data_IF_185864463018
#
_entry.id   IF_185864463018
#
_cell.length_a   1.000
_cell.length_b   1.000
_cell.length_c   1.000
_cell.angle_alpha   90.00
_cell.angle_beta   90.00
_cell.angle_gamma   90.00
#
_symmetry.space_group_name_H-M   'P 1'
#
loop_
_entity.id
_entity.type
_entity.pdbx_description
1 polymer ?
#
# COMPACT_ATOMS: atom_id res chain seq x y z
N UNK A 1 -10.16 -6.19 25.18
CA UNK A 1 -8.74 -5.40 24.95
C UNK A 1 -9.08 -3.85 24.88
N UNK A 2 -8.87 -2.98 25.82
CA UNK A 2 -9.37 -1.61 25.81
C UNK A 2 -8.17 -0.74 25.01
N UNK A 3 -8.39 0.48 24.72
CA UNK A 3 -7.55 1.65 24.10
C UNK A 3 -6.10 1.54 24.41
N UNK A 4 -6.06 1.71 26.04
CA UNK A 4 -5.30 1.98 26.81
C UNK A 4 -4.11 0.76 26.62
N UNK A 5 -4.80 -0.12 27.00
CA UNK A 5 -4.27 -1.91 26.72
C UNK A 5 -3.27 -1.86 25.72
N UNK A 6 -3.98 -1.39 24.33
CA UNK A 6 -3.66 -1.59 22.97
C UNK A 6 -2.25 -0.88 23.02
N UNK A 7 -2.30 0.62 23.51
CA UNK A 7 -1.44 1.37 23.00
C UNK A 7 -0.25 0.59 24.02
N UNK A 8 -0.03 0.28 25.37
CA UNK A 8 0.61 -0.14 26.58
C UNK A 8 1.61 -1.13 25.85
N UNK A 9 1.17 -2.16 25.18
CA UNK A 9 1.44 -3.10 24.86
C UNK A 9 1.79 -2.98 23.16
N UNK A 10 1.69 -1.83 22.43
CA UNK A 10 2.26 -1.77 21.06
C UNK A 10 3.81 -0.93 21.31
N UNK A 11 4.04 -0.16 22.85
CA UNK A 11 4.85 0.47 23.56
C UNK A 11 5.91 -0.48 23.93
N UNK A 12 5.61 -1.58 24.85
CA UNK A 12 6.08 -2.43 24.98
C UNK A 12 7.03 -3.33 23.99
N UNK A 13 6.12 -3.54 22.78
CA UNK A 13 6.95 -3.92 21.53
C UNK A 13 7.98 -3.51 20.74
N UNK A 14 7.95 -1.85 20.82
CA UNK A 14 8.69 -0.58 20.30
C UNK A 14 10.63 -1.12 20.30
N UNK A 15 11.20 -1.00 19.13
CA UNK A 15 12.18 -1.29 18.84
C UNK A 15 13.23 -0.20 18.60
N UNK A 16 13.99 0.74 19.09
CA UNK A 16 15.13 1.73 18.80
C UNK A 16 15.64 1.47 17.52
N UNK A 17 16.39 0.35 16.83
CA UNK A 17 16.38 0.06 15.30
C UNK A 17 15.51 0.17 14.21
N UNK A 18 13.97 -0.52 14.58
CA UNK A 18 12.83 -0.40 13.71
C UNK A 18 12.43 1.33 13.98
N UNK A 19 12.60 1.66 15.01
CA UNK A 19 11.84 3.69 14.98
C UNK A 19 12.77 4.11 14.25
N UNK A 20 14.29 4.29 14.00
CA UNK A 20 15.03 4.43 13.45
C UNK A 20 14.87 4.32 12.00
N UNK A 21 14.92 3.23 11.33
CA UNK A 21 14.02 2.75 10.44
C UNK A 21 13.05 3.58 9.74
N UNK A 22 11.69 3.53 10.39
CA UNK A 22 10.49 4.18 10.21
C UNK A 22 10.51 5.57 10.25
N UNK A 23 11.33 6.59 11.02
CA UNK A 23 12.04 7.81 10.99
C UNK A 23 12.29 7.81 9.92
N UNK A 24 13.37 7.35 9.32
CA UNK A 24 14.13 7.00 8.30
C UNK A 24 13.15 7.10 6.60
N UNK A 25 11.73 6.60 6.78
CA UNK A 25 10.86 6.37 5.77
C UNK A 25 9.77 7.47 6.10
N UNK A 26 10.16 8.36 6.78
CA UNK A 26 9.25 9.71 6.67
C UNK A 26 8.48 10.01 8.08
N UNK A 27 7.93 8.70 8.82
CA UNK A 27 7.46 8.66 9.93
C UNK A 27 7.71 10.07 11.53
N UNK A 28 7.05 10.77 11.72
CA UNK A 28 7.54 11.59 12.87
C UNK A 28 6.82 11.28 14.10
N UNK A 29 7.63 11.54 15.17
CA UNK A 29 6.58 11.16 16.77
C UNK A 29 5.04 11.90 16.63
N UNK A 30 4.12 11.10 17.30
CA UNK A 30 4.58 9.80 18.09
C UNK A 30 4.89 8.26 17.41
N UNK A 31 5.84 7.69 18.07
CA UNK A 31 5.86 6.67 17.06
C UNK A 31 6.91 5.35 18.22
N UNK A 32 6.31 3.98 17.96
CA UNK A 32 7.22 3.51 19.11
C UNK A 32 8.48 2.27 18.39
N UNK A 33 8.01 2.31 16.92
CA UNK A 33 8.68 1.23 16.22
C UNK A 33 8.80 0.18 16.41
N UNK A 34 7.45 -0.87 15.93
CA UNK A 34 6.83 -2.44 16.45
C UNK A 34 7.33 -2.90 15.09
N UNK A 35 8.07 -4.08 14.96
CA UNK A 35 8.25 -5.04 13.92
C UNK A 35 6.58 -5.29 13.71
N UNK A 36 6.00 -5.56 12.49
CA UNK A 36 5.01 -5.55 11.84
C UNK A 36 4.34 -7.32 12.31
N UNK A 37 5.24 -8.33 12.86
CA UNK A 37 5.17 -9.61 12.78
C UNK A 37 5.01 -9.57 13.96
N UNK A 38 5.90 -8.65 15.10
CA UNK A 38 4.98 -9.18 16.42
C UNK A 38 3.71 -8.38 17.10
N UNK A 39 2.85 -7.91 16.22
CA UNK A 39 1.56 -7.45 16.49
C UNK A 39 0.31 -8.27 16.43
N UNK A 40 1.03 -9.87 15.70
CA UNK A 40 0.03 -11.07 15.12
C UNK A 40 -0.64 -11.30 16.37
N UNK A 41 0.15 -11.48 17.45
CA UNK A 41 -0.39 -11.80 19.36
C UNK A 41 -2.09 -10.76 19.52
N UNK A 42 -1.56 -9.95 19.34
CA UNK A 42 -2.28 -9.00 19.63
C UNK A 42 -3.82 -9.06 18.49
N UNK A 43 -3.59 -9.08 17.26
CA UNK A 43 -4.64 -9.13 16.14
C UNK A 43 -4.91 -10.40 16.69
N UNK A 44 -4.74 -11.64 16.89
CA UNK A 44 -5.51 -12.65 17.01
C UNK A 44 -6.40 -12.86 18.55
N UNK A 45 -6.02 -12.11 18.93
CA UNK A 45 -6.94 -11.67 20.44
C UNK A 45 -7.90 -10.60 20.04
N UNK A 46 -7.72 -9.67 19.40
CA UNK A 46 -8.62 -8.57 19.20
C UNK A 46 -9.59 -8.68 17.85
N UNK A 47 -9.04 -9.19 17.07
CA UNK A 47 -9.69 -9.46 15.79
C UNK A 47 -10.06 -8.50 15.31
N UNK A 48 -11.22 -8.31 14.63
CA UNK A 48 -11.92 -7.20 13.95
C UNK A 48 -12.60 -6.26 15.29
N UNK A 49 -12.06 -5.11 15.30
CA UNK A 49 -12.83 -4.11 16.31
C UNK A 49 -12.76 -2.71 15.54
N UNK A 50 -13.80 -2.07 14.99
CA UNK A 50 -13.33 -0.44 14.14
C UNK A 50 -13.42 0.33 14.95
N UNK A 51 -14.58 0.86 15.83
CA UNK A 51 -14.28 1.65 17.11
C UNK A 51 -13.38 1.36 17.85
N UNK A 52 -12.27 0.46 18.10
CA UNK A 52 -10.83 0.54 18.57
C UNK A 52 -10.10 1.06 17.63
N UNK A 53 -9.79 0.18 15.98
CA UNK A 53 -9.15 0.99 14.74
C UNK A 53 -9.42 2.28 14.61
N UNK A 54 -10.27 3.37 14.51
CA UNK A 54 -10.69 4.57 14.81
C UNK A 54 -10.09 5.11 15.66
N UNK A 55 -10.25 4.30 17.02
CA UNK A 55 -9.43 5.39 18.38
C UNK A 55 -7.78 5.13 18.12
N UNK A 56 -7.00 4.26 17.92
CA UNK A 56 -5.54 3.91 17.20
C UNK A 56 -5.45 4.74 16.44
N UNK A 57 -6.45 4.90 14.98
CA UNK A 57 -5.70 5.64 14.05
C UNK A 57 -5.48 7.27 14.25
N UNK A 58 -6.72 7.61 15.11
CA UNK A 58 -6.88 8.92 15.57
C UNK A 58 -5.40 9.60 16.43
N UNK A 59 -4.48 8.50 17.33
CA UNK A 59 -3.40 9.00 18.11
C UNK A 59 -2.67 9.57 17.20
N UNK A 60 -2.17 9.79 15.69
CA UNK A 60 -1.25 9.94 14.96
C UNK A 60 0.46 9.05 15.13
N UNK A 61 0.01 7.84 15.91
CA UNK A 61 1.51 7.21 16.02
C UNK A 61 0.91 6.19 15.34
N UNK A 62 2.34 6.09 14.32
CA UNK A 62 2.38 5.45 13.13
C UNK A 62 2.25 3.81 13.49
N UNK A 63 2.64 3.52 14.54
CA UNK A 63 2.02 1.75 14.66
C UNK A 63 1.08 1.49 15.32
N UNK A 64 0.50 3.12 16.21
CA UNK A 64 -0.99 2.49 16.30
C UNK A 64 -1.91 2.68 15.30
N UNK A 65 -1.09 3.68 13.92
CA UNK A 65 -2.41 3.76 13.12
C UNK A 65 -2.11 2.06 11.82
N UNK A 66 -0.80 2.20 11.87
CA UNK A 66 -0.88 0.38 11.06
C UNK A 66 -1.59 -0.99 12.11
N UNK A 67 -1.88 -0.54 13.04
CA UNK A 67 -2.12 -1.91 13.75
C UNK A 67 -3.78 -1.34 13.91
N UNK A 68 -4.24 -0.09 13.74
CA UNK A 68 -5.21 0.16 13.40
C UNK A 68 -6.32 -0.43 11.91
N UNK A 69 -5.08 -0.41 11.15
CA UNK A 69 -5.40 -1.00 10.13
C UNK A 69 -5.34 -2.33 9.64
N UNK A 70 -4.60 -3.22 11.06
CA UNK A 70 -5.05 -4.36 10.88
C UNK A 70 -6.50 -4.70 11.67
N UNK A 71 -6.89 -4.34 12.41
CA UNK A 71 -7.98 -4.86 13.21
C UNK A 71 -8.98 -3.48 12.60
N UNK A 72 -9.32 -3.06 11.78
CA UNK A 72 -10.52 -2.24 10.99
C UNK A 72 -11.04 -3.68 10.50
N UNK A 73 -12.14 -3.01 10.16
CA UNK A 73 -13.14 -3.93 9.47
C UNK A 73 -13.73 -3.34 8.28
N UNK A 74 -13.54 -3.29 7.64
CA UNK A 74 -13.47 -2.67 6.24
C UNK A 74 -14.70 -2.78 5.08
N UNK A 75 -15.35 -3.50 5.46
CA UNK A 75 -16.57 -3.81 5.10
C UNK A 75 -17.80 -2.97 5.56
N UNK A 76 -17.32 -2.49 6.80
CA UNK A 76 -18.33 -1.22 7.62
C UNK A 76 -17.83 -0.16 6.75
N UNK A 77 -16.71 -0.08 6.77
CA UNK A 77 -16.03 1.72 6.91
C UNK A 77 -16.52 1.94 4.98
N UNK A 78 -17.19 3.18 5.05
CA UNK A 78 -17.62 3.94 3.88
C UNK A 78 -16.32 4.62 3.11
N UNK A 79 -16.84 5.37 2.22
CA UNK A 79 -16.18 6.00 1.37
C UNK A 79 -15.46 7.22 2.52
N UNK A 80 -16.36 7.96 3.39
CA UNK A 80 -16.04 8.92 3.76
C UNK A 80 -14.64 8.90 5.01
N UNK A 81 -14.89 6.95 5.27
CA UNK A 81 -14.00 6.72 6.46
C UNK A 81 -12.85 6.80 5.73
N UNK A 82 -12.70 6.16 4.52
CA UNK A 82 -11.22 5.94 3.82
C UNK A 82 -10.91 7.62 3.67
N UNK A 83 -12.02 8.84 3.12
CA UNK A 83 -11.24 10.13 3.13
C UNK A 83 -10.71 10.27 4.81
N UNK A 84 -11.36 10.29 5.30
CA UNK A 84 -10.74 10.70 6.63
C UNK A 84 -9.68 9.98 7.30
N UNK A 85 -9.03 8.76 6.87
CA UNK A 85 -8.07 8.31 7.14
C UNK A 85 -6.90 8.48 6.16
N UNK A 86 -7.11 8.61 4.85
CA UNK A 86 -6.23 8.54 4.08
C UNK A 86 -6.04 10.27 3.96
N UNK A 87 -6.61 11.44 4.53
CA UNK A 87 -6.09 13.36 4.85
C UNK A 87 -5.31 12.98 6.18
N UNK A 88 -5.21 11.90 6.72
CA UNK A 88 -4.12 12.14 7.98
C UNK A 88 -3.30 10.73 7.65
N UNK A 89 -3.03 10.75 6.73
CA UNK A 89 -1.89 9.75 6.50
C UNK A 89 -0.74 10.14 5.56
N UNK A 90 0.21 10.52 6.76
CA UNK A 90 1.23 12.13 6.26
C UNK A 90 2.19 11.35 5.65
N UNK A 91 2.45 9.97 5.63
CA UNK A 91 3.44 9.73 4.66
C UNK A 91 3.32 8.46 4.03
N UNK A 92 4.05 7.87 2.90
CA UNK A 92 3.78 6.65 2.22
C UNK A 92 3.26 5.45 3.08
N UNK A 93 4.22 5.07 4.30
CA UNK A 93 3.61 3.69 5.13
C UNK A 93 2.11 3.98 5.30
N UNK A 94 1.77 4.83 5.51
CA UNK A 94 0.25 5.00 5.85
C UNK A 94 -0.44 4.78 4.80
N UNK A 95 -0.36 5.62 3.68
CA UNK A 95 -1.28 5.80 2.46
C UNK A 95 -0.94 4.26 2.04
N UNK A 96 -0.07 3.67 1.51
CA UNK A 96 0.14 2.06 0.93
C UNK A 96 0.15 1.23 1.44
N UNK A 97 0.69 1.20 3.15
CA UNK A 97 0.59 -0.20 3.38
C UNK A 97 -0.50 -0.16 4.35
N UNK A 98 -1.13 0.99 4.71
CA UNK A 98 -2.05 0.94 5.65
C UNK A 98 -3.62 1.28 5.06
N UNK A 99 -3.77 2.49 4.25
CA UNK A 99 -5.14 2.47 3.72
C UNK A 99 -5.49 1.90 2.46
N UNK A 100 -4.83 2.12 1.82
CA UNK A 100 -5.11 1.27 0.17
C UNK A 100 -4.99 -0.37 0.67
N UNK A 101 -4.26 -0.96 1.91
CA UNK A 101 -4.68 -2.19 1.96
C UNK A 101 -5.69 -2.99 2.53
N UNK A 102 -6.00 -1.38 3.28
CA UNK A 102 -7.86 -1.80 4.20
C UNK A 102 -8.42 -1.44 3.21
N UNK A 103 -8.55 -0.73 2.31
CA UNK A 103 -9.38 -0.07 1.09
C UNK A 103 -9.55 -1.42 0.04
N UNK A 104 -8.26 -2.31 -0.07
CA UNK A 104 -8.34 -3.44 -1.34
C UNK A 104 -9.12 -4.72 -0.66
N UNK A 105 -9.47 -4.12 0.70
CA UNK A 105 -10.37 -5.74 1.33
C UNK A 105 -12.09 -4.95 0.83
N UNK A 106 -12.36 -4.22 -0.13
CA UNK A 106 -13.69 -3.27 0.32
C UNK A 106 -14.78 -3.54 -1.05
N UNK A 107 -15.54 -3.28 -1.32
CA UNK A 107 -16.37 -3.48 -2.67
C UNK A 107 -16.01 -1.86 -3.37
N UNK A 108 -16.08 -1.21 -2.45
CA UNK A 108 -15.82 0.21 -3.12
C UNK A 108 -14.33 0.65 -3.88
N UNK A 109 -13.45 -0.63 -3.07
CA UNK A 109 -12.08 -0.39 -3.38
C UNK A 109 -11.70 -0.16 -4.69
N UNK A 110 -12.35 -0.21 -6.01
CA UNK A 110 -11.86 0.07 -7.37
C UNK A 110 -12.39 1.55 -7.18
N UNK A 111 -13.26 1.97 -7.31
CA UNK A 111 -14.17 3.61 -6.77
C UNK A 111 -13.70 4.35 -6.68
N UNK A 112 -13.23 4.09 -5.14
CA UNK A 112 -12.08 5.19 -4.29
C UNK A 112 -10.85 5.55 -4.70
N UNK A 113 -10.45 4.22 -5.13
CA UNK A 113 -9.24 3.89 -5.89
C UNK A 113 -8.75 5.07 -7.31
N UNK A 114 -9.71 5.12 -8.13
CA UNK A 114 -9.86 5.54 -9.12
C UNK A 114 -9.88 7.48 -8.96
N UNK A 115 -10.92 7.72 -7.52
CA UNK A 115 -10.61 8.92 -7.66
C UNK A 115 -9.62 9.57 -6.59
N UNK A 116 -9.22 8.89 -6.46
CA UNK A 116 -7.52 8.62 -5.80
C UNK A 116 -6.44 9.11 -6.88
N UNK A 117 -6.67 8.24 -7.80
CA UNK A 117 -5.56 8.13 -8.91
C UNK A 117 -5.76 9.86 -9.43
N UNK A 118 -7.08 10.36 -9.86
CA UNK A 118 -7.16 11.52 -10.43
C UNK A 118 -7.23 12.65 -9.42
N UNK A 119 -7.01 12.60 -8.00
CA UNK A 119 -6.65 13.27 -7.31
C UNK A 119 -5.74 14.62 -7.53
N UNK A 120 -4.72 14.31 -7.75
CA UNK A 120 -3.75 15.21 -8.32
C UNK A 120 -2.58 15.15 -6.86
N UNK A 121 -3.32 14.66 -5.63
CA UNK A 121 -2.52 14.44 -4.33
C UNK A 121 -1.34 13.34 -4.47
N UNK A 122 0.01 13.71 -4.27
CA UNK A 122 0.57 12.32 -3.99
C UNK A 122 0.61 11.83 -3.40
N UNK A 123 0.04 11.50 -1.88
CA UNK A 123 -0.24 10.26 -1.38
C UNK A 123 -1.54 9.48 -1.24
N UNK A 124 -2.44 10.13 -1.73
CA UNK A 124 -3.81 9.61 -2.62
C UNK A 124 -3.53 9.13 -3.77
N UNK A 125 -2.61 9.49 -4.68
CA UNK A 125 -2.79 9.12 -5.96
C UNK A 125 -1.80 7.46 -5.57
N UNK A 126 -0.74 8.24 -4.86
CA UNK A 126 0.40 6.61 -4.45
C UNK A 126 -0.52 5.47 -3.37
N UNK A 127 -1.89 5.98 -2.92
CA UNK A 127 -2.41 4.53 -2.40
C UNK A 127 -3.75 4.48 -3.15
N UNK A 128 -3.97 4.96 -3.88
CA UNK A 128 -4.98 4.24 -5.50
C UNK A 128 -4.14 3.37 -6.02
N UNK A 129 -2.85 3.76 -6.34
CA UNK A 129 -2.12 2.55 -7.40
C UNK A 129 -2.07 1.46 -6.66
N UNK A 130 -1.20 1.70 -5.06
CA UNK A 130 -1.01 0.99 -3.85
C UNK A 130 -2.32 -0.42 -3.86
N UNK A 131 -3.42 0.07 -3.86
CA UNK A 131 -4.53 -0.37 -3.49
C UNK A 131 -4.84 -1.29 -4.99
N UNK A 132 -4.61 -0.99 -6.10
CA UNK A 132 -4.37 -1.85 -7.00
C UNK A 132 -3.77 -3.08 -7.12
N UNK A 133 -2.42 -2.69 -6.84
CA UNK A 133 -1.12 -3.53 -6.54
C UNK A 133 -2.22 -5.06 -5.32
N UNK A 134 -2.70 -4.03 -4.38
CA UNK A 134 -3.34 -4.79 -3.39
C UNK A 134 -4.35 -5.81 -4.03
N UNK A 135 -5.55 -5.53 -4.53
CA UNK A 135 -6.21 -5.96 -5.64
C UNK A 135 -6.01 -7.06 -6.13
N UNK A 136 -5.01 -6.95 -7.24
CA UNK A 136 -4.68 -7.81 -8.16
C UNK A 136 -3.56 -8.94 -8.07
N UNK A 137 -3.00 -8.67 -6.56
CA UNK A 137 -2.13 -9.38 -5.76
C UNK A 137 -3.09 -10.56 -4.90
N UNK A 138 -4.17 -10.13 -4.56
CA UNK A 138 -5.38 -11.06 -4.38
C UNK A 138 -6.73 -11.63 -4.42
N UNK A 139 -7.19 -11.05 -5.75
CA UNK A 139 -8.35 -11.22 -6.27
C UNK A 139 -8.58 -12.11 -7.60
N UNK A 140 -9.65 -12.77 -8.15
CA UNK A 140 -9.40 -13.07 -9.28
C UNK A 140 -9.14 -12.29 -10.55
N UNK A 141 -8.89 -12.69 -11.75
CA UNK A 141 -8.19 -11.46 -12.97
C UNK A 141 -9.74 -11.04 -12.89
N UNK A 142 -11.13 -12.24 -13.17
CA UNK A 142 -12.46 -11.65 -13.67
C UNK A 142 -13.23 -10.75 -13.07
N UNK A 143 -12.87 -10.35 -11.59
CA UNK A 143 -12.58 -9.03 -11.29
C UNK A 143 -12.25 -7.67 -11.69
N UNK A 144 -11.60 -7.77 -12.50
CA UNK A 144 -11.68 -6.73 -13.50
C UNK A 144 -11.38 -6.48 -14.76
N UNK A 145 -11.77 -5.80 -14.97
CA UNK A 145 -11.82 -4.71 -16.70
C UNK A 145 -10.45 -4.88 -17.38
N UNK A 146 -10.07 -6.29 -18.40
CA UNK A 146 -8.82 -5.73 -18.79
C UNK A 146 -8.28 -5.04 -19.32
N UNK A 147 -9.47 -4.12 -20.09
CA UNK A 147 -9.42 -3.30 -21.11
C UNK A 147 -8.81 -2.00 -19.97
N UNK A 148 -9.97 -1.80 -18.73
CA UNK A 148 -8.97 -0.76 -17.56
C UNK A 148 -7.48 -0.53 -17.34
N UNK A 149 -7.62 -1.87 -17.00
CA UNK A 149 -6.14 -2.15 -16.49
C UNK A 149 -5.23 -1.94 -17.41
N UNK A 150 -5.27 -2.14 -19.34
CA UNK A 150 -4.30 -1.64 -20.28
C UNK A 150 -4.48 -0.07 -19.80
N UNK A 151 -5.44 0.56 -20.54
CA UNK A 151 -5.72 2.15 -20.06
C UNK A 151 -4.50 2.48 -18.82
N UNK A 152 -4.72 1.74 -17.95
CA UNK A 152 -3.97 2.29 -16.48
C UNK A 152 -2.84 1.87 -17.01
N UNK A 153 -2.05 0.89 -17.59
CA UNK A 153 -0.53 0.91 -18.22
C UNK A 153 -0.60 2.58 -19.18
N UNK A 154 -1.00 2.29 -20.04
CA UNK A 154 -0.83 3.75 -20.92
C UNK A 154 -0.42 4.94 -20.27
N UNK A 155 -1.67 4.85 -19.20
CA UNK A 155 -1.60 5.83 -18.35
C UNK A 155 -0.08 6.17 -17.68
N UNK A 156 0.06 5.30 -16.67
CA UNK A 156 1.56 5.01 -16.33
C UNK A 156 2.73 5.05 -17.03
N UNK A 157 2.95 4.52 -18.46
CA UNK A 157 4.00 5.24 -19.76
C UNK A 157 3.69 6.14 -19.59
N UNK A 158 2.86 6.78 -19.74
CA UNK A 158 2.74 8.43 -20.41
C UNK A 158 2.87 9.23 -19.07
N UNK A 159 3.13 9.14 -17.92
CA UNK A 159 2.99 9.93 -17.27
C UNK A 159 3.83 9.88 -15.69
N UNK A 160 3.98 8.97 -15.52
CA UNK A 160 5.32 8.25 -15.01
C UNK A 160 6.26 9.26 -14.49
N UNK A 161 7.46 9.76 -15.49
CA UNK A 161 8.53 10.26 -15.25
C UNK A 161 8.71 11.75 -14.85
N UNK A 162 6.88 12.44 -14.85
CA UNK A 162 6.60 13.59 -14.56
C UNK A 162 5.54 13.53 -13.26
N UNK A 163 5.17 12.60 -12.82
CA UNK A 163 4.59 11.86 -11.38
C UNK A 163 5.61 12.70 -9.88
N UNK A 164 4.89 12.23 -9.08
CA UNK A 164 5.29 12.67 -7.92
C UNK A 164 6.16 11.71 -7.27
N UNK A 165 7.25 11.29 -6.37
CA UNK A 165 8.19 10.18 -5.87
C UNK A 165 6.98 9.20 -5.31
N UNK A 166 6.60 9.91 -4.45
CA UNK A 166 5.24 8.45 -4.08
C UNK A 166 4.54 8.18 -4.79
N UNK A 167 4.16 8.95 -5.86
CA UNK A 167 3.08 8.76 -6.80
C UNK A 167 4.03 7.59 -7.85
N UNK A 168 5.07 7.69 -8.38
CA UNK A 168 5.98 7.09 -9.14
C UNK A 168 6.72 5.92 -8.78
N UNK A 169 7.01 5.41 -7.54
CA UNK A 169 7.04 4.25 -6.68
C UNK A 169 5.29 3.46 -6.64
N UNK A 170 4.59 4.20 -6.86
CA UNK A 170 2.99 2.50 -6.63
C UNK A 170 3.18 2.63 -7.76
N UNK A 171 2.78 3.62 -9.25
CA UNK A 171 3.26 3.05 -10.82
C UNK A 171 4.11 1.92 -10.75
N UNK A 172 5.60 2.14 -10.43
CA UNK A 172 6.17 1.35 -10.70
C UNK A 172 5.70 -0.07 -10.29
N UNK A 173 5.00 -0.16 -9.34
CA UNK A 173 4.47 -1.39 -7.99
C UNK A 173 3.35 -1.83 -9.05
N UNK A 174 2.81 -0.64 -9.53
CA UNK A 174 1.39 -1.00 -10.46
C UNK A 174 2.07 -2.43 -12.04
N UNK A 175 2.76 -1.67 -12.35
CA UNK A 175 3.16 -2.12 -13.55
C UNK A 175 4.22 -3.46 -13.27
N UNK A 176 5.23 -4.10 -12.50
CA UNK A 176 5.10 -4.93 -11.76
C UNK A 176 4.06 -6.03 -11.55
N UNK A 177 3.54 -5.78 -10.61
CA UNK A 177 2.32 -6.06 -10.46
C UNK A 177 1.32 -6.69 -11.62
N UNK A 178 0.73 -5.98 -12.26
CA UNK A 178 -0.27 -6.06 -13.32
C UNK A 178 0.92 -7.66 -13.76
N UNK A 179 2.07 -7.08 -14.61
CA UNK A 179 3.10 -8.50 -15.20
C UNK A 179 2.78 -9.64 -14.44
N UNK A 180 3.13 -9.77 -13.12
CA UNK A 180 3.20 -10.76 -12.42
C UNK A 180 1.80 -11.81 -11.75
N UNK A 181 0.77 -10.90 -11.66
CA UNK A 181 -0.46 -11.37 -10.94
C UNK A 181 -1.57 -11.02 -11.67
N UNK A 182 -1.37 -10.37 -13.04
CA UNK A 182 -2.96 -10.01 -14.19
C UNK A 182 -2.71 -10.56 -14.87
N UNK A 183 -2.46 -12.07 -15.29
CA UNK A 183 -1.67 -12.73 -16.83
C UNK A 183 -2.91 -12.01 -17.78
N UNK A 184 -4.07 -11.61 -17.96
CA UNK A 184 -4.40 -10.92 -19.19
C UNK A 184 -3.67 -9.89 -19.50
N UNK A 185 -2.83 -9.32 -19.01
CA UNK A 185 -2.16 -7.72 -19.56
C UNK A 185 -0.54 -8.33 -19.22
N UNK A 186 -0.22 -9.67 -19.07
CA UNK A 186 1.14 -9.72 -18.61
C UNK A 186 2.37 -8.91 -20.09
N UNK A 187 2.04 -9.57 -21.08
CA UNK A 187 2.63 -9.09 -22.17
C UNK A 187 3.04 -7.66 -22.05
N UNK A 188 2.15 -6.68 -22.40
CA UNK A 188 2.36 -5.28 -22.59
C UNK A 188 2.41 -4.59 -21.21
N UNK A 189 2.53 -5.04 -19.84
CA UNK A 189 2.71 -4.78 -18.71
C UNK A 189 4.73 -4.76 -18.56
N UNK A 190 5.10 -5.73 -19.46
CA UNK A 190 6.55 -5.89 -19.53
C UNK A 190 6.37 -5.11 -20.21
N UNK A 191 6.50 -5.53 -21.54
CA UNK A 191 6.18 -3.88 -22.51
C UNK A 191 6.72 -2.71 -21.81
N UNK A 192 5.57 -2.00 -21.30
CA UNK A 192 5.48 -1.04 -20.60
C UNK A 192 7.17 -0.99 -19.58
N UNK A 193 7.23 -1.84 -18.78
CA UNK A 193 8.15 -1.87 -17.50
C UNK A 193 9.58 -1.66 -18.33
N UNK A 194 9.54 -1.95 -19.83
CA UNK A 194 11.02 -1.74 -20.69
C UNK A 194 11.12 -0.37 -21.20
N UNK A 195 9.95 0.36 -21.60
CA UNK A 195 9.89 1.59 -22.12
C UNK A 195 9.93 2.84 -21.25
N UNK A 196 9.33 2.59 -19.75
CA UNK A 196 9.64 3.62 -19.06
C UNK A 196 10.72 3.46 -18.23
N UNK A 197 11.57 2.41 -18.32
CA UNK A 197 13.11 2.28 -18.14
C UNK A 197 13.30 2.43 -16.56
N UNK A 198 14.42 2.86 -15.95
CA UNK A 198 14.67 3.10 -14.65
C UNK A 198 14.40 4.14 -14.49
N UNK A 199 13.37 4.24 -13.35
CA UNK A 199 12.84 5.08 -12.62
C UNK A 199 13.59 6.42 -11.11
N UNK A 200 14.06 7.26 -11.33
CA UNK A 200 14.72 7.74 -10.19
C UNK A 200 13.81 8.45 -8.82
N UNK A 201 13.38 8.25 -7.71
CA UNK A 201 12.57 8.60 -7.32
C UNK A 201 13.63 9.25 -5.67
N UNK A 202 13.25 10.62 -5.50
CA UNK A 202 13.89 11.00 -4.47
C UNK A 202 13.18 10.69 -3.00
N UNK A 203 14.36 10.65 -2.05
CA UNK A 203 13.95 10.31 -0.76
C UNK A 203 14.87 11.08 0.23
N UNK A 204 13.26 11.60 1.80
CA UNK A 204 14.21 12.77 2.23
C UNK A 204 15.11 12.10 3.20
N UNK A 205 16.14 12.83 2.96
CA UNK A 205 17.27 12.07 4.06
C UNK A 205 18.42 11.02 3.47
N UNK A 206 17.88 11.03 2.44
CA UNK A 206 18.67 9.15 1.60
C UNK A 206 19.17 9.83 0.35
N UNK A 207 20.19 8.74 -0.14
CA UNK A 207 20.19 8.82 -1.64
C UNK A 207 18.99 8.59 -2.16
N UNK A 208 19.04 8.87 -3.50
CA UNK A 208 17.69 8.65 -4.43
C UNK A 208 17.29 7.39 -4.63
N UNK A 209 16.23 6.85 -4.96
CA UNK A 209 16.24 5.55 -5.29
C UNK A 209 16.05 5.64 -6.46
N UNK A 210 16.45 4.16 -7.51
CA UNK A 210 16.02 3.40 -8.29
C UNK A 210 15.75 2.25 -8.63
N UNK A 211 14.53 2.58 -9.37
CA UNK A 211 13.37 1.35 -9.44
C UNK A 211 13.15 0.92 -10.56
N UNK A 212 13.70 0.05 -10.68
CA UNK A 212 14.18 -1.19 -12.42
C UNK A 212 12.97 -2.45 -12.44
N UNK A 213 11.55 -1.86 -12.65
CA UNK A 213 10.45 -3.10 -12.75
C UNK A 213 10.64 -4.19 -14.10
N UNK A 214 11.20 -3.72 -14.71
CA UNK A 214 11.74 -4.50 -15.86
C UNK A 214 12.28 -6.06 -14.93
N UNK A 215 13.55 -5.53 -14.52
CA UNK A 215 14.27 -6.13 -13.64
C UNK A 215 13.63 -7.26 -12.51
N UNK A 216 13.10 -6.38 -11.64
CA UNK A 216 12.30 -7.29 -10.68
C UNK A 216 11.04 -8.51 -11.40
N UNK A 217 9.91 -7.91 -12.44
CA UNK A 217 9.63 -8.67 -13.40
C UNK A 217 10.48 -9.97 -13.95
N UNK A 218 11.47 -9.67 -14.52
CA UNK A 218 12.42 -10.73 -15.40
C UNK A 218 12.64 -11.76 -13.83
N UNK A 219 13.10 -11.15 -12.87
CA UNK A 219 13.88 -12.06 -11.44
C UNK A 219 12.88 -12.92 -11.22
N UNK A 220 11.19 -12.50 -11.08
CA UNK A 220 10.07 -13.46 -10.78
C UNK A 220 9.33 -14.56 -11.63
N UNK A 221 10.17 -13.77 -12.92
CA UNK A 221 9.65 -15.10 -13.86
C UNK A 221 10.63 -16.09 -13.82
N UNK A 222 11.99 -15.51 -13.50
CA UNK A 222 12.85 -16.48 -13.44
C UNK A 222 12.79 -17.61 -12.57
N UNK A 223 12.28 -17.10 -11.33
CA UNK A 223 11.37 -17.90 -10.12
C UNK A 223 10.18 -18.69 -10.28
N UNK A 224 9.75 -19.14 -11.35
CA UNK A 224 8.39 -19.09 -11.67
C UNK A 224 6.76 -18.64 -11.34
N UNK A 225 7.06 -17.38 -10.74
CA UNK A 225 6.32 -16.39 -9.99
C UNK A 225 5.24 -16.26 -11.51
N UNK A 226 5.04 -16.25 -12.57
CA UNK A 226 3.82 -15.97 -12.87
C UNK A 226 2.33 -16.58 -12.96
N UNK A 227 1.58 -15.34 -12.87
CA UNK A 227 0.27 -15.57 -12.35
C UNK A 227 0.35 -15.76 -10.59
N UNK A 228 1.25 -15.25 -10.18
CA UNK A 228 1.19 -15.49 -8.59
C UNK A 228 0.42 -14.72 -7.93
N UNK A 229 -0.79 -14.89 -6.79
CA UNK A 229 -1.02 -14.15 -6.17
C UNK A 229 -1.04 -14.40 -4.79
N UNK A 230 -1.21 -13.66 -3.92
CA UNK A 230 -1.12 -13.98 -2.74
C UNK A 230 -2.59 -14.27 -2.06
N UNK A 231 -2.53 -15.59 -0.97
CA UNK A 231 -3.93 -15.46 0.12
C UNK A 231 -4.12 -14.02 0.65
N UNK A 232 -3.71 -13.61 1.39
CA UNK A 232 -4.19 -12.72 2.28
C UNK A 232 -3.47 -11.18 2.26
N UNK A 233 -4.29 -10.59 2.19
CA UNK A 233 -3.92 -8.54 1.76
C UNK A 233 -2.95 -8.19 2.77
N UNK A 234 -3.42 -9.05 4.44
CA UNK A 234 -2.94 -8.00 6.23
C UNK A 234 -1.73 -9.31 6.38
N UNK A 235 -1.20 -8.77 7.33
CA UNK A 235 -0.12 -9.63 7.96
C UNK A 235 -0.85 -10.96 8.55
#
# INVERSE_FOLDING_TARGET
MDFEMVMQELETLGKERTKKTYISNGAHEPLFGVATGAMKPLSKKIKKNQPLADQLYATGNYDAMYFAGVIADPMIMTEADFERWIDTAYFYMLSDYVVAVTLAETDIAQEVADKWIASGEELKMSAGWSCYCWLLGNRPDTEFSASKISDMLDLVKNTILDSPDRTKSAMNNFVYTVAISYIPQHDKAVETAMEIGPIEIKREKKKNGILHASQNIQKDLDRGLKGFKRKHVRC
#
